data_IF_515276986608
#
_entry.id   IF_515276986608
#
_cell.length_a   1.000
_cell.length_b   1.000
_cell.length_c   1.000
_cell.angle_alpha   90.00
_cell.angle_beta   90.00
_cell.angle_gamma   90.00
#
_symmetry.space_group_name_H-M   'P 1'
#
loop_
_entity.id
_entity.type
_entity.pdbx_description
1 polymer ?
#
# COMPACT_ATOMS: atom_id res chain seq x y z
N UNK A 1 -16.70 -6.18 -13.70
CA UNK A 1 -16.14 -5.22 -14.46
C UNK A 1 -14.63 -5.85 -15.42
N UNK A 2 -14.86 -5.59 -16.66
CA UNK A 2 -13.79 -6.37 -17.21
C UNK A 2 -13.23 -5.15 -18.47
N UNK A 3 -12.58 -4.24 -17.61
CA UNK A 3 -11.58 -3.62 -17.73
C UNK A 3 -11.46 -1.98 -17.22
N UNK A 4 -11.11 -0.82 -18.31
CA UNK A 4 -11.07 0.60 -18.00
C UNK A 4 -11.88 0.96 -18.59
N UNK A 5 -12.74 2.05 -18.55
CA UNK A 5 -13.82 2.69 -19.07
C UNK A 5 -13.41 3.69 -20.20
N UNK A 6 -11.86 3.89 -20.11
CA UNK A 6 -11.71 4.85 -21.23
C UNK A 6 -10.05 4.70 -21.57
N UNK A 7 -9.80 4.61 -22.71
CA UNK A 7 -8.11 4.61 -23.46
C UNK A 7 -7.24 5.79 -23.25
N UNK A 8 -6.34 5.28 -22.71
CA UNK A 8 -5.05 6.39 -22.72
C UNK A 8 -5.33 7.79 -23.93
N UNK A 9 -5.34 8.48 -23.56
CA UNK A 9 -5.61 9.48 -25.41
C UNK A 9 -4.22 9.81 -25.80
N UNK A 10 -3.98 10.54 -27.10
CA UNK A 10 -3.25 10.47 -27.79
C UNK A 10 -2.23 11.53 -27.19
N UNK A 11 -1.03 11.55 -27.30
CA UNK A 11 0.29 12.20 -26.64
C UNK A 11 -0.08 12.24 -25.10
N UNK A 12 -0.77 11.48 -23.87
CA UNK A 12 -1.23 11.24 -22.63
C UNK A 12 0.24 10.58 -22.17
N UNK A 13 0.96 9.59 -22.80
CA UNK A 13 2.07 8.89 -22.12
C UNK A 13 3.39 9.80 -22.48
N UNK A 14 3.69 10.49 -23.75
CA UNK A 14 4.84 11.13 -23.46
C UNK A 14 4.80 12.26 -22.41
N UNK A 15 3.34 12.87 -22.29
CA UNK A 15 3.20 13.62 -20.91
C UNK A 15 3.42 13.53 -19.52
N UNK A 16 3.24 11.86 -19.49
CA UNK A 16 3.48 11.42 -17.97
C UNK A 16 4.57 10.57 -17.84
N UNK A 17 5.44 10.12 -18.82
CA UNK A 17 6.75 9.90 -19.36
C UNK A 17 7.49 11.50 -18.85
N UNK A 18 7.60 12.21 -18.67
CA UNK A 18 7.96 13.81 -18.56
C UNK A 18 7.78 13.92 -17.38
N UNK A 19 6.37 13.78 -16.98
CA UNK A 19 6.27 14.11 -15.49
C UNK A 19 6.84 13.26 -14.47
N UNK A 20 6.96 11.17 -14.55
CA UNK A 20 7.06 10.75 -14.03
C UNK A 20 8.80 11.17 -13.64
N UNK A 21 9.76 11.69 -15.03
CA UNK A 21 11.45 11.78 -14.75
C UNK A 21 11.37 13.02 -14.28
N UNK A 22 10.31 14.05 -13.94
CA UNK A 22 10.48 15.23 -13.18
C UNK A 22 10.29 14.95 -11.61
N UNK A 23 9.20 14.11 -11.33
CA UNK A 23 8.91 13.20 -9.82
C UNK A 23 10.05 12.70 -9.38
N UNK A 24 10.43 11.71 -10.43
CA UNK A 24 11.83 11.05 -9.88
C UNK A 24 13.40 12.05 -9.59
N UNK A 25 13.37 12.49 -10.61
CA UNK A 25 14.77 13.54 -9.96
C UNK A 25 14.36 14.57 -8.47
N UNK A 26 13.09 15.13 -8.60
CA UNK A 26 12.69 15.87 -7.47
C UNK A 26 12.87 14.60 -6.21
N UNK A 27 11.81 13.72 -6.60
CA UNK A 27 11.78 13.03 -5.53
C UNK A 27 13.74 12.43 -4.97
N UNK A 28 14.12 12.04 -5.83
CA UNK A 28 15.58 11.53 -5.24
C UNK A 28 16.56 12.67 -4.38
N UNK A 29 16.82 13.77 -4.87
CA UNK A 29 17.07 14.87 -4.26
C UNK A 29 16.05 15.04 -2.45
N UNK A 30 15.18 14.58 -2.06
CA UNK A 30 14.80 14.28 -0.82
C UNK A 30 14.65 13.22 -0.74
N UNK A 31 14.90 12.04 -1.03
CA UNK A 31 15.16 10.39 -0.89
C UNK A 31 16.68 10.63 0.18
N UNK A 32 17.95 11.34 -0.67
CA UNK A 32 18.92 11.48 -0.18
C UNK A 32 19.63 12.47 1.03
N UNK A 33 18.75 13.54 1.23
CA UNK A 33 18.86 14.13 2.38
C UNK A 33 17.75 13.38 3.42
N UNK A 34 16.65 12.45 3.11
CA UNK A 34 16.34 12.15 4.41
C UNK A 34 17.14 10.59 4.88
N UNK A 35 17.95 10.16 3.82
CA UNK A 35 18.61 8.76 4.36
C UNK A 35 19.64 9.24 4.78
N UNK A 36 20.20 10.46 4.89
CA UNK A 36 21.53 11.23 5.76
C UNK A 36 21.42 11.45 6.70
N UNK A 37 20.02 12.01 7.12
CA UNK A 37 19.46 13.20 8.17
C UNK A 37 19.50 11.80 9.46
N UNK A 38 20.55 11.71 10.24
CA UNK A 38 20.24 10.90 11.20
C UNK A 38 19.93 11.42 12.21
N UNK A 39 19.74 12.72 12.36
CA UNK A 39 18.60 13.46 13.29
C UNK A 39 17.14 13.30 13.28
N UNK A 40 16.95 13.31 12.19
CA UNK A 40 15.21 12.69 11.26
C UNK A 40 15.45 11.48 12.26
N UNK A 41 15.98 10.47 11.60
CA UNK A 41 16.03 8.83 11.73
C UNK A 41 15.84 8.19 13.53
N UNK A 42 17.11 8.76 13.93
CA UNK A 42 17.15 9.32 15.73
C UNK A 42 15.78 9.50 16.46
N UNK A 43 14.97 11.01 16.16
CA UNK A 43 13.46 11.12 16.52
C UNK A 43 12.42 10.51 15.88
N UNK A 44 12.65 9.17 15.29
CA UNK A 44 11.61 8.59 15.03
C UNK A 44 12.11 7.18 15.46
N UNK A 45 13.36 7.04 16.12
CA UNK A 45 13.99 5.70 16.33
C UNK A 45 13.20 5.10 17.73
N UNK A 46 12.17 3.78 18.20
CA UNK A 46 11.83 2.89 19.02
C UNK A 46 10.14 3.82 19.31
N UNK A 47 9.87 5.14 18.56
CA UNK A 47 8.23 5.35 18.51
C UNK A 47 8.08 4.50 17.97
N UNK A 48 6.63 4.12 18.56
CA UNK A 48 5.35 3.02 18.42
C UNK A 48 5.80 1.70 17.51
N UNK A 49 6.20 1.22 18.33
CA UNK A 49 7.01 -0.06 17.95
C UNK A 49 6.23 -1.24 18.20
N UNK A 50 6.04 -2.11 17.25
CA UNK A 50 4.81 -2.77 16.70
C UNK A 50 5.29 -4.67 16.83
N UNK A 51 4.66 -5.14 17.77
CA UNK A 51 5.16 -6.53 17.85
C UNK A 51 4.62 -7.49 16.77
N UNK A 52 5.39 -8.28 16.64
CA UNK A 52 5.11 -9.56 15.16
C UNK A 52 3.76 -10.14 15.45
N UNK A 53 3.64 -10.25 16.86
CA UNK A 53 2.24 -11.05 17.31
C UNK A 53 1.32 -10.47 17.15
N UNK A 54 1.44 -8.93 17.29
CA UNK A 54 0.33 -8.09 17.20
C UNK A 54 -0.10 -7.75 15.65
N UNK A 55 0.88 -7.70 14.59
CA UNK A 55 0.39 -7.83 13.29
C UNK A 55 0.26 -8.81 12.70
N UNK A 56 0.35 -10.13 13.40
CA UNK A 56 0.03 -11.58 12.80
C UNK A 56 -1.90 -10.97 13.23
N UNK A 57 -1.67 -10.91 13.89
CA UNK A 57 -3.19 -10.69 15.10
C UNK A 57 -4.10 -10.20 13.88
N UNK A 58 -3.92 -8.97 13.62
CA UNK A 58 -5.01 -7.65 12.72
C UNK A 58 -4.22 -8.38 11.64
N UNK A 59 -3.69 -9.41 10.81
CA UNK A 59 -3.37 -8.89 9.69
C UNK A 59 -3.01 -7.70 8.87
N UNK A 60 -2.17 -7.22 9.85
CA UNK A 60 -1.80 -5.78 9.54
C UNK A 60 -0.47 -5.51 8.40
N UNK A 61 -0.92 -5.75 6.92
CA UNK A 61 0.10 -5.83 5.99
C UNK A 61 0.81 -4.32 5.59
N UNK A 62 0.94 -3.94 4.65
CA UNK A 62 1.39 -2.65 3.99
C UNK A 62 3.06 -2.70 4.49
N UNK A 63 3.34 -1.22 4.91
CA UNK A 63 4.31 -0.63 5.38
C UNK A 63 4.66 -1.42 6.96
N UNK A 64 4.07 -1.73 7.47
CA UNK A 64 4.17 -2.02 9.12
C UNK A 64 4.67 -3.73 9.19
N UNK A 65 3.95 -4.82 8.60
CA UNK A 65 4.37 -5.74 8.14
C UNK A 65 5.83 -6.09 7.60
N UNK A 66 5.58 -5.31 6.35
CA UNK A 66 6.94 -5.09 5.65
C UNK A 66 8.16 -4.37 6.61
N UNK A 67 7.88 -3.52 7.62
CA UNK A 67 8.86 -3.20 8.18
C UNK A 67 9.84 -4.09 9.40
N UNK A 68 8.55 -4.86 9.78
CA UNK A 68 9.19 -5.93 10.70
C UNK A 68 9.52 -7.40 10.24
N UNK A 69 9.87 -7.12 8.60
CA UNK A 69 9.89 -8.25 8.26
C UNK A 69 9.67 -9.53 7.81
N UNK A 70 7.70 -9.32 7.93
CA UNK A 70 6.95 -10.20 7.71
C UNK A 70 6.32 -9.80 5.59
N UNK A 71 6.87 -11.11 5.65
CA UNK A 71 5.89 -11.37 3.95
C UNK A 71 4.15 -11.17 4.54
N UNK A 72 3.54 -10.05 4.21
CA UNK A 72 2.12 -9.78 4.21
C UNK A 72 1.71 -8.92 3.37
N UNK A 73 2.04 -9.30 2.28
CA UNK A 73 1.62 -8.44 0.87
C UNK A 73 1.17 -9.61 -0.06
N UNK A 74 -0.60 -9.05 -0.24
CA UNK A 74 -1.64 -9.90 -1.28
C UNK A 74 -0.66 -10.14 -2.48
N UNK A 75 -0.06 -8.56 -3.01
CA UNK A 75 0.62 -9.23 -4.28
C UNK A 75 1.45 -10.54 -4.65
N UNK A 76 1.76 -10.25 -3.78
CA UNK A 76 2.86 -11.62 -3.57
C UNK A 76 2.39 -13.02 -3.59
N UNK A 77 1.13 -13.02 -3.03
CA UNK A 77 0.45 -14.61 -2.96
C UNK A 77 -0.75 -14.73 -3.72
N UNK A 78 -1.67 -13.41 -3.80
CA UNK A 78 -2.89 -13.61 -5.25
C UNK A 78 -2.84 -13.03 -6.01
N UNK A 79 -2.66 -13.85 -7.26
CA UNK A 79 -2.20 -13.36 -8.47
C UNK A 79 -3.74 -12.27 -8.86
N UNK A 80 -3.34 -11.21 -8.69
CA UNK A 80 -4.60 -10.04 -9.65
C UNK A 80 -3.64 -9.38 -10.35
N UNK A 81 -4.09 -8.24 -11.60
CA UNK A 81 -3.46 -7.26 -12.23
C UNK A 81 -2.49 -8.08 -12.98
N UNK A 82 -1.77 -7.50 -13.18
CA UNK A 82 -0.05 -7.56 -13.86
C UNK A 82 0.91 -7.80 -12.85
N UNK A 83 0.62 -8.20 -11.15
CA UNK A 83 1.46 -8.25 -10.22
C UNK A 83 2.37 -9.34 -10.08
N UNK A 84 2.14 -10.40 -10.68
CA UNK A 84 3.24 -11.56 -11.28
C UNK A 84 4.32 -11.62 -12.01
N UNK A 85 4.02 -10.37 -13.03
CA UNK A 85 4.99 -9.84 -14.14
C UNK A 85 5.47 -8.80 -13.59
N UNK A 86 5.22 -8.17 -12.66
CA UNK A 86 6.07 -6.62 -11.69
C UNK A 86 7.15 -7.03 -11.14
N UNK A 87 7.24 -8.17 -10.43
CA UNK A 87 8.17 -9.18 -9.52
C UNK A 87 7.86 -8.46 -7.83
N UNK A 88 8.16 -8.99 -6.96
CA UNK A 88 8.31 -8.56 -5.68
C UNK A 88 8.89 -7.57 -5.25
N UNK A 89 8.61 -6.70 -4.38
CA UNK A 89 9.02 -5.41 -3.94
C UNK A 89 9.65 -6.46 -2.65
N UNK A 90 10.74 -6.63 -2.27
CA UNK A 90 12.26 -7.27 -1.35
C UNK A 90 12.83 -5.96 -0.66
N UNK A 91 12.93 -5.61 0.50
CA UNK A 91 13.16 -4.75 1.57
C UNK A 91 14.53 -5.56 1.77
N UNK A 92 15.53 -5.79 1.70
CA UNK A 92 16.67 -5.94 2.72
C UNK A 92 17.44 -5.59 3.55
N UNK A 93 17.74 -6.00 5.00
CA UNK A 93 17.71 -5.41 6.11
C UNK A 93 17.69 -4.12 6.77
N UNK A 94 16.33 -3.54 6.16
CA UNK A 94 15.42 -2.79 7.71
C UNK A 94 14.34 -3.67 8.22
N UNK A 95 14.53 -4.08 9.92
CA UNK A 95 13.75 -4.90 10.42
C UNK A 95 13.46 -3.96 11.56
N UNK A 96 12.93 -3.41 12.21
CA UNK A 96 12.95 -2.58 13.34
C UNK A 96 11.59 -2.46 13.93
N UNK A 97 10.82 -2.47 13.01
CA UNK A 97 8.85 -2.05 13.32
C UNK A 97 8.63 -1.31 14.44
N UNK A 98 9.32 0.00 14.56
CA UNK A 98 9.02 0.90 14.71
C UNK A 98 8.60 2.27 13.78
N UNK A 99 8.61 3.52 13.73
CA UNK A 99 8.35 4.77 13.07
C UNK A 99 9.20 4.95 12.27
N UNK A 100 10.55 5.03 12.49
CA UNK A 100 11.95 4.75 11.65
C UNK A 100 11.98 4.27 10.31
N UNK A 101 11.56 2.90 10.75
CA UNK A 101 11.68 1.55 10.02
C UNK A 101 11.08 1.67 9.31
N UNK A 102 9.73 2.22 9.49
CA UNK A 102 8.02 2.46 8.72
C UNK A 102 8.55 3.43 7.57
N UNK A 103 9.15 4.21 8.11
CA UNK A 103 9.44 5.79 7.19
C UNK A 103 10.19 5.21 6.22
N UNK A 104 11.48 4.64 6.50
CA UNK A 104 12.54 4.31 5.51
C UNK A 104 11.92 3.24 4.45
N UNK A 105 11.01 2.35 5.26
CA UNK A 105 10.13 1.25 4.04
C UNK A 105 9.38 2.06 2.95
N UNK A 106 8.51 3.04 3.45
CA UNK A 106 7.52 4.30 2.43
C UNK A 106 8.01 4.81 1.40
N UNK A 107 9.41 4.96 1.68
CA UNK A 107 10.30 6.10 1.05
C UNK A 107 11.09 4.97 0.44
N UNK A 108 11.39 3.71 0.17
CA UNK A 108 11.90 2.77 -0.56
C UNK A 108 10.95 2.14 -1.30
N UNK A 109 9.29 2.61 -0.87
CA UNK A 109 8.66 1.85 -1.58
C UNK A 109 8.07 2.46 -2.84
N UNK A 110 8.57 3.88 -2.62
CA UNK A 110 8.20 5.23 -3.45
C UNK A 110 9.00 4.80 -4.84
N UNK A 111 10.50 4.91 -4.55
CA UNK A 111 11.48 4.52 -4.82
C UNK A 111 11.51 3.40 -6.06
N UNK A 112 10.62 2.09 -5.66
CA UNK A 112 10.45 1.30 -6.63
C UNK A 112 8.97 1.26 -6.79
N UNK A 113 8.13 2.17 -6.52
CA UNK A 113 6.94 2.37 -7.54
C UNK A 113 7.50 3.24 -8.80
N UNK A 114 8.02 4.04 -8.82
CA UNK A 114 8.82 4.83 -9.80
C UNK A 114 9.16 3.66 -10.73
N UNK A 115 10.36 2.46 -10.18
CA UNK A 115 10.94 2.42 -11.46
C UNK A 115 9.66 0.72 -12.16
N UNK A 116 8.71 0.51 -11.07
CA UNK A 116 8.36 -0.46 -11.59
C UNK A 116 7.54 0.47 -12.70
N UNK A 117 6.57 1.16 -12.47
CA UNK A 117 5.86 2.22 -13.84
C UNK A 117 6.26 2.66 -14.77
N UNK A 118 7.92 3.50 -14.74
CA UNK A 118 8.72 3.43 -15.82
C UNK A 118 8.65 2.29 -16.63
N UNK A 119 9.06 1.19 -16.10
CA UNK A 119 9.31 -0.08 -16.29
C UNK A 119 7.53 -0.70 -17.60
N UNK A 120 6.60 -0.31 -16.70
CA UNK A 120 5.28 -0.51 -17.17
C UNK A 120 4.84 0.56 -18.71
N UNK A 121 5.43 1.76 -18.23
CA UNK A 121 5.37 2.77 -19.25
C UNK A 121 6.04 2.23 -21.02
N UNK A 122 7.36 2.11 -20.50
CA UNK A 122 8.31 1.55 -21.86
C UNK A 122 7.22 0.12 -22.40
N UNK A 123 6.61 -0.44 -21.70
CA UNK A 123 6.23 -1.83 -22.16
C UNK A 123 4.52 -1.62 -22.66
N UNK A 124 3.83 -0.60 -22.85
CA UNK A 124 2.28 -1.02 -23.01
C UNK A 124 1.99 -1.76 -24.15
N UNK A 125 0.93 -2.48 -23.78
CA UNK A 125 0.63 -3.62 -24.48
C UNK A 125 -0.30 -2.51 -25.77
N UNK A 126 -0.68 -2.89 -26.84
CA UNK A 126 -1.81 -2.30 -27.56
C UNK A 126 -3.09 -3.44 -27.46
N UNK A 127 -4.01 -3.06 -27.44
CA UNK A 127 -5.04 -4.05 -27.22
C UNK A 127 -6.47 -3.24 -26.88
N UNK A 128 -7.56 -4.42 -26.55
CA UNK A 128 -8.69 -3.62 -26.05
C UNK A 128 -8.37 -3.48 -24.59
N UNK A 129 -8.69 -2.16 -23.81
CA UNK A 129 -8.55 -1.66 -22.44
C UNK A 129 -10.08 -1.68 -22.05
N UNK A 130 -10.87 -2.74 -22.43
CA UNK A 130 -12.41 -2.87 -22.11
C UNK A 130 -13.13 -4.35 -23.66
N UNK A 131 -14.00 -4.73 -22.82
CA UNK A 131 -14.61 -5.83 -23.02
C UNK A 131 -16.13 -5.08 -23.28
N UNK A 132 -16.48 -5.58 -24.74
CA UNK A 132 -17.34 -4.80 -25.25
C UNK A 132 -18.75 -5.42 -24.87
N UNK A 133 -18.59 -6.80 -24.30
CA UNK A 133 -20.07 -7.50 -24.09
C UNK A 133 -19.84 -8.04 -22.42
N UNK A 134 -20.13 -7.04 -21.49
CA UNK A 134 -20.50 -7.58 -20.14
C UNK A 134 -21.80 -8.11 -20.19
N UNK A 135 -22.12 -9.36 -20.59
CA UNK A 135 -23.29 -9.52 -19.84
C UNK A 135 -23.34 -9.84 -18.57
N UNK A 136 -24.68 -8.97 -18.11
CA UNK A 136 -24.58 -8.70 -16.95
C UNK A 136 -25.35 -9.91 -16.25
N UNK A 137 -23.91 -10.71 -15.98
CA UNK A 137 -23.25 -11.76 -15.04
C UNK A 137 -24.57 -11.74 -13.78
N UNK A 138 -25.59 -12.51 -13.59
CA UNK A 138 -26.54 -12.66 -12.10
C UNK A 138 -25.44 -13.45 -11.36
N UNK A 139 -24.11 -12.92 -10.43
CA UNK A 139 -23.31 -13.94 -9.64
C UNK A 139 -24.02 -14.87 -8.76
N UNK A 140 -24.41 -16.32 -9.25
CA UNK A 140 -24.91 -17.02 -8.74
C UNK A 140 -24.76 -16.99 -6.92
N UNK A 141 -25.79 -17.47 -6.36
CA UNK A 141 -26.28 -16.93 -5.36
C UNK A 141 -24.89 -17.98 -4.13
N UNK A 142 -24.16 -17.55 -3.17
CA UNK A 142 -22.93 -17.91 -2.85
C UNK A 142 -22.25 -16.18 -2.47
N UNK A 143 -20.80 -16.92 -1.11
CA UNK A 143 -20.44 -15.95 -1.11
C UNK A 143 -18.73 -15.90 -2.03
N UNK A 144 -18.40 -14.59 -2.34
CA UNK A 144 -17.52 -14.43 -3.23
C UNK A 144 -16.52 -13.29 -2.46
N UNK A 145 -15.38 -13.72 -2.08
CA UNK A 145 -14.38 -12.98 -1.48
C UNK A 145 -13.24 -12.64 -2.09
N UNK A 146 -12.46 -11.54 -2.33
CA UNK A 146 -11.44 -11.09 -3.11
C UNK A 146 -10.70 -10.06 -2.25
N UNK A 147 -9.49 -9.85 -2.65
CA UNK A 147 -8.39 -9.16 -2.03
C UNK A 147 -7.24 -8.29 -2.84
N UNK A 148 -7.11 -7.48 -2.43
CA UNK A 148 -5.92 -6.20 -3.25
C UNK A 148 -5.09 -5.91 -1.81
N UNK A 149 -4.13 -5.19 -2.54
CA UNK A 149 -3.15 -4.59 -1.52
C UNK A 149 -3.54 -3.20 -1.88
N UNK A 150 -4.39 -2.34 -0.74
CA UNK A 150 -4.14 -0.70 -0.45
C UNK A 150 -2.89 -0.24 -0.60
N UNK A 151 -2.83 0.96 -0.18
CA UNK A 151 -1.91 2.04 0.50
C UNK A 151 -1.81 1.76 1.90
N UNK A 152 -2.31 1.23 2.95
CA UNK A 152 -2.62 0.93 4.32
C UNK A 152 -2.53 -0.69 4.25
N UNK A 153 -2.24 -1.34 3.25
CA UNK A 153 -2.57 -2.58 3.28
C UNK A 153 -3.58 -3.80 2.74
N UNK A 154 -3.81 -4.87 3.64
CA UNK A 154 -4.94 -5.80 2.74
C UNK A 154 -5.92 -5.39 2.68
N UNK A 155 -6.57 -5.57 1.43
CA UNK A 155 -8.20 -4.80 1.95
C UNK A 155 -9.01 -6.32 1.41
N UNK A 156 -10.23 -7.09 1.70
CA UNK A 156 -10.91 -7.77 1.34
C UNK A 156 -12.44 -6.98 1.16
N UNK A 157 -12.79 -7.58 -0.25
CA UNK A 157 -14.13 -7.38 -0.45
C UNK A 157 -14.61 -8.92 -0.56
N UNK A 158 -15.44 -8.74 0.50
CA UNK A 158 -16.79 -10.01 -0.11
C UNK A 158 -18.09 -9.51 -0.33
N UNK A 159 -18.75 -10.24 -1.29
CA UNK A 159 -20.08 -10.18 -1.87
C UNK A 159 -20.64 -11.38 -1.21
N UNK A 160 -22.23 -11.06 -0.88
CA UNK A 160 -22.84 -12.07 -0.37
C UNK A 160 -24.33 -11.38 -0.31
N UNK A 161 -25.40 -12.27 -0.80
CA UNK A 161 -26.72 -11.78 -1.37
C UNK A 161 -26.82 -10.11 -1.49
N UNK A 162 -26.15 -10.15 -2.50
CA UNK A 162 -26.73 -8.54 -3.44
C UNK A 162 -25.87 -7.44 -2.04
N UNK A 163 -24.85 -8.24 -1.02
CA UNK A 163 -24.66 -7.16 -0.27
C UNK A 163 -22.96 -7.22 -0.21
N UNK A 164 -22.23 -6.22 -0.11
CA UNK A 164 -20.69 -5.93 -0.49
C UNK A 164 -20.18 -5.88 0.90
N UNK A 165 -19.54 -6.58 1.35
CA UNK A 165 -18.68 -6.08 2.64
C UNK A 165 -17.06 -5.78 2.55
N UNK A 166 -17.04 -4.79 2.79
CA UNK A 166 -15.26 -4.24 2.88
C UNK A 166 -14.70 -4.28 4.38
N UNK A 167 -13.47 -5.21 4.43
CA UNK A 167 -12.69 -4.96 5.40
C UNK A 167 -11.20 -4.17 5.06
N UNK A 168 -10.73 -3.92 5.91
CA UNK A 168 -9.24 -3.02 5.67
C UNK A 168 -8.43 -3.13 7.02
N UNK A 169 -7.26 -3.11 7.13
CA UNK A 169 -6.61 -2.51 7.93
C UNK A 169 -7.15 -1.65 9.26
N UNK A 170 -7.40 -0.41 8.77
CA UNK A 170 -8.06 0.78 9.59
C UNK A 170 -9.22 0.57 10.01
N UNK A 171 -10.26 -0.77 9.28
CA UNK A 171 -11.43 -1.05 10.10
C UNK A 171 -10.68 -2.01 11.17
N UNK A 172 -10.63 -2.91 10.92
CA UNK A 172 -9.57 -4.16 11.88
C UNK A 172 -8.96 -3.61 13.25
N UNK A 173 -8.24 -2.66 12.89
CA UNK A 173 -7.60 -1.67 14.31
C UNK A 173 -8.17 -0.81 14.95
N UNK A 174 -9.17 -0.36 14.26
CA UNK A 174 -9.67 1.63 14.94
C UNK A 174 -10.02 1.12 16.16
N UNK A 175 -11.03 0.57 16.91
CA UNK A 175 -10.94 0.36 18.07
C UNK A 175 -9.90 -0.16 19.34
N UNK A 176 -8.35 -0.75 18.66
CA UNK A 176 -7.48 -0.86 19.45
C UNK A 176 -6.10 0.55 19.11
N UNK A 177 -6.51 1.24 18.25
CA UNK A 177 -5.34 2.62 18.10
C UNK A 177 -5.25 3.19 19.19
N UNK A 178 -6.24 3.60 20.66
CA UNK A 178 -6.08 3.78 21.32
C UNK A 178 -5.62 3.24 22.86
N UNK A 179 -5.35 2.02 22.37
CA UNK A 179 -4.86 0.98 23.11
C UNK A 179 -3.42 0.93 22.90
N UNK A 180 -3.30 1.14 21.46
CA UNK A 180 -1.82 1.03 20.72
C UNK A 180 -0.77 2.46 20.96
N UNK A 181 -1.19 3.18 21.26
CA UNK A 181 -1.29 4.63 21.45
C UNK A 181 -0.52 4.75 23.27
N UNK A 182 -1.09 3.99 24.12
CA UNK A 182 -1.05 4.19 25.33
C UNK A 182 0.36 3.51 25.66
N UNK A 183 0.98 4.78 26.50
CA UNK A 183 3.05 4.62 27.12
C UNK A 183 3.14 6.07 25.96
N UNK A 184 2.96 5.83 24.92
CA UNK A 184 3.49 7.18 24.01
C UNK A 184 3.75 8.32 24.60
N UNK A 185 5.11 9.04 24.05
CA UNK A 185 5.06 10.72 25.06
C UNK A 185 4.37 11.43 24.31
N UNK A 186 3.82 12.47 24.56
CA UNK A 186 2.53 13.27 24.37
C UNK A 186 3.46 14.03 22.93
N UNK A 187 4.22 14.16 22.82
CA UNK A 187 4.99 15.11 21.81
C UNK A 187 5.37 13.98 20.31
N UNK A 188 5.17 12.89 20.95
CA UNK A 188 5.08 11.72 19.57
C UNK A 188 3.74 11.30 18.95
N UNK A 189 2.90 11.75 19.76
CA UNK A 189 1.15 11.32 19.40
C UNK A 189 1.15 10.82 17.82
N UNK A 190 1.21 12.23 17.42
CA UNK A 190 1.38 12.70 16.04
C UNK A 190 2.06 11.60 14.60
N UNK A 191 3.54 11.46 15.24
CA UNK A 191 4.59 11.03 14.67
C UNK A 191 3.64 9.63 14.46
N UNK A 192 3.32 9.09 16.07
CA UNK A 192 3.12 7.56 16.37
C UNK A 192 2.08 6.95 15.46
N UNK A 193 0.94 7.61 15.38
CA UNK A 193 -0.43 7.69 14.57
C UNK A 193 -0.37 7.90 12.78
N UNK A 194 0.84 8.70 12.30
CA UNK A 194 0.86 8.91 10.91
C UNK A 194 1.90 7.55 11.07
N UNK A 195 2.86 7.10 11.44
CA UNK A 195 3.18 5.97 10.70
C UNK A 195 2.63 4.96 10.76
N UNK A 196 1.50 5.15 11.42
CA UNK A 196 0.58 3.64 11.56
C UNK A 196 0.36 3.23 10.01
N UNK A 197 -0.17 4.50 9.10
CA UNK A 197 0.09 4.55 7.55
C UNK A 197 -1.98 3.75 7.41
N UNK A 198 -2.94 4.89 8.59
CA UNK A 198 -4.21 3.89 8.70
C UNK A 198 -4.74 5.40 7.98
N UNK A 199 -6.09 4.67 6.87
CA UNK A 199 -6.77 5.65 6.24
C UNK A 199 -7.74 5.98 7.11
N UNK A 200 -8.30 7.56 7.66
CA UNK A 200 -9.38 7.84 8.28
C UNK A 200 -10.51 7.51 7.62
N UNK A 201 -10.61 7.73 6.07
CA UNK A 201 -11.75 7.28 5.53
C UNK A 201 -12.37 5.93 5.61
N UNK A 202 -11.53 4.83 5.48
CA UNK A 202 -11.79 3.31 5.30
C UNK A 202 -12.24 3.22 7.06
N UNK A 203 -11.59 3.62 8.35
CA UNK A 203 -12.05 3.55 9.27
C UNK A 203 -13.79 3.79 9.57
N UNK A 204 -13.89 5.05 9.25
CA UNK A 204 -15.63 5.49 9.33
C UNK A 204 -16.70 4.73 8.74
N UNK A 205 -16.34 3.65 7.74
CA UNK A 205 -17.32 2.65 6.83
C UNK A 205 -17.46 1.34 7.33
N UNK A 206 -17.73 1.47 8.82
CA UNK A 206 -18.14 0.39 9.49
C UNK A 206 -18.48 0.27 10.54
#
# INVERSE_FOLDING_TARGET
>A
LNGVERDLTIGIQTKLEAQIKAFESEFMLVYQKIVNDSLLLERMEGVMKISKKLIQKFSWGGIVATAAGIDLDVRNHTKYGIYDVVGKFNLKGLHGSDAATRFLVAIEKIKHHIFVVKGLMANLPSGQFLLEHAEVYESPNGMYVSSIEAPSGPMYVAYMSKKIFISSVSTRVKNFVPDLLAGSEVEDLDLAYASLGLSIEQGALG
#
